data_IF_922505047190
#
_entry.id   IF_922505047190
#
_cell.length_a   1.000
_cell.length_b   1.000
_cell.length_c   1.000
_cell.angle_alpha   90.00
_cell.angle_beta   90.00
_cell.angle_gamma   90.00
#
_symmetry.space_group_name_H-M   'P 1'
#
loop_
_entity.id
_entity.type
_entity.pdbx_description
1 polymer ?
#
# COMPACT_ATOMS: atom_id res chain seq x y z
N UNK A 1 100.89 -17.30 -2.47
CA UNK A 1 100.33 -15.82 -2.97
C UNK A 1 99.21 -15.82 -3.20
N UNK A 2 98.24 -15.30 -2.33
CA UNK A 2 96.89 -14.63 -2.89
C UNK A 2 97.12 -13.82 -4.46
N UNK A 3 96.41 -13.79 -4.96
CA UNK A 3 94.64 -13.78 -4.97
C UNK A 3 94.24 -13.70 -6.28
N UNK A 4 92.58 -14.14 -6.26
CA UNK A 4 92.10 -13.71 -7.88
C UNK A 4 90.48 -13.12 -7.47
N UNK A 5 90.47 -12.36 -8.33
CA UNK A 5 88.85 -11.76 -8.85
C UNK A 5 87.90 -11.66 -8.08
N UNK A 6 87.27 -10.52 -7.88
CA UNK A 6 86.16 -10.46 -7.55
C UNK A 6 85.46 -10.20 -8.59
N UNK A 7 83.71 -10.20 -8.61
CA UNK A 7 82.97 -10.86 -9.35
C UNK A 7 81.15 -9.65 -8.88
N UNK A 8 80.63 -9.06 -9.30
CA UNK A 8 79.74 -8.38 -8.96
C UNK A 8 77.98 -8.90 -8.90
N UNK A 9 77.82 -8.17 -8.17
CA UNK A 9 76.07 -8.41 -7.34
C UNK A 9 75.25 -8.12 -8.58
N UNK A 10 74.65 -9.03 -8.71
CA UNK A 10 73.15 -9.68 -9.74
C UNK A 10 71.96 -9.33 -8.23
N UNK A 11 70.80 -8.73 -8.56
CA UNK A 11 69.75 -9.04 -7.56
C UNK A 11 68.46 -9.52 -8.31
N UNK A 12 68.05 -10.27 -7.62
CA UNK A 12 66.81 -11.32 -8.52
C UNK A 12 65.45 -10.68 -7.27
N UNK A 13 65.10 -9.44 -7.68
CA UNK A 13 63.51 -9.19 -7.13
C UNK A 13 62.49 -10.59 -6.72
N UNK A 14 62.32 -11.14 -5.94
CA UNK A 14 61.31 -11.75 -5.34
C UNK A 14 59.88 -11.38 -5.84
N UNK A 15 59.40 -12.09 -6.90
CA UNK A 15 58.04 -11.97 -7.41
C UNK A 15 56.71 -12.72 -6.00
N UNK A 16 56.20 -12.13 -5.74
CA UNK A 16 54.79 -12.58 -4.95
C UNK A 16 53.78 -13.48 -5.75
N UNK A 17 53.73 -14.41 -5.30
CA UNK A 17 52.79 -14.82 -6.32
C UNK A 17 51.04 -14.47 -5.76
N UNK A 18 50.67 -13.46 -7.10
CA UNK A 18 49.14 -13.34 -7.39
C UNK A 18 48.04 -14.84 -7.53
N UNK A 19 47.72 -14.79 -6.05
CA UNK A 19 46.82 -15.75 -5.43
C UNK A 19 45.61 -15.56 -6.59
N UNK A 20 45.72 -16.10 -7.70
CA UNK A 20 43.74 -15.86 -8.43
C UNK A 20 43.15 -16.71 -7.66
N UNK A 21 41.92 -16.00 -6.88
CA UNK A 21 41.02 -16.71 -6.41
C UNK A 21 39.57 -16.71 -7.42
N UNK A 22 39.91 -18.43 -8.06
CA UNK A 22 39.03 -18.21 -8.95
C UNK A 22 37.45 -18.60 -8.36
N UNK A 23 37.28 -17.51 -7.37
CA UNK A 23 35.87 -17.81 -6.59
C UNK A 23 35.04 -17.02 -7.34
N UNK A 24 34.29 -17.64 -8.86
CA UNK A 24 33.48 -17.30 -9.41
C UNK A 24 31.90 -18.32 -8.00
N UNK A 25 31.77 -17.10 -7.78
CA UNK A 25 30.53 -17.34 -7.24
C UNK A 25 29.38 -17.04 -8.20
N UNK A 26 28.62 -18.38 -8.14
CA UNK A 26 27.61 -18.00 -8.59
C UNK A 26 26.56 -17.43 -7.91
N UNK A 27 25.88 -15.78 -9.02
CA UNK A 27 25.14 -15.24 -8.07
C UNK A 27 24.05 -16.09 -7.77
N UNK A 28 23.86 -16.79 -6.84
CA UNK A 28 22.85 -17.41 -5.88
C UNK A 28 21.47 -16.13 -6.08
N UNK A 29 20.69 -15.51 -6.40
CA UNK A 29 19.85 -14.45 -6.73
C UNK A 29 19.48 -14.35 -5.04
N UNK A 30 20.44 -13.28 -4.42
CA UNK A 30 20.05 -12.96 -2.90
C UNK A 30 18.52 -12.49 -2.76
N UNK A 31 18.23 -12.95 -2.16
CA UNK A 31 16.41 -12.52 -1.96
C UNK A 31 17.10 -11.30 -0.64
N UNK A 32 16.75 -9.86 -1.46
CA UNK A 32 16.26 -9.08 -0.17
C UNK A 32 15.13 -9.24 0.96
N UNK A 33 15.37 -8.64 2.03
CA UNK A 33 14.34 -8.72 2.59
C UNK A 33 12.94 -8.00 1.76
N UNK A 34 12.95 -7.12 0.97
CA UNK A 34 11.77 -6.39 0.27
C UNK A 34 11.07 -7.48 -0.79
N UNK A 35 12.13 -8.23 -0.98
CA UNK A 35 11.63 -9.16 -2.06
C UNK A 35 10.83 -10.66 -1.16
N UNK A 36 11.49 -10.98 -0.12
CA UNK A 36 10.77 -12.06 1.07
C UNK A 36 9.03 -11.36 1.44
N UNK A 37 9.62 -10.00 1.49
CA UNK A 37 7.80 -9.14 1.90
C UNK A 37 6.85 -9.33 0.46
N UNK A 38 7.44 -8.99 -0.60
CA UNK A 38 6.79 -8.86 -2.21
C UNK A 38 6.31 -10.11 -1.82
N UNK A 39 6.72 -11.13 -2.03
CA UNK A 39 6.58 -12.94 -1.72
C UNK A 39 5.31 -13.00 -1.50
N UNK A 40 5.82 -12.60 0.21
CA UNK A 40 5.05 -13.06 1.07
C UNK A 40 4.03 -12.30 2.18
N UNK A 41 3.68 -11.03 1.55
CA UNK A 41 2.63 -10.21 1.80
C UNK A 41 1.27 -10.86 1.66
N UNK A 42 0.33 -10.73 3.15
CA UNK A 42 -0.73 -10.97 3.01
C UNK A 42 -1.50 -9.97 3.47
N UNK A 43 -2.96 -9.14 3.10
CA UNK A 43 -3.96 -8.95 3.46
C UNK A 43 -4.08 -9.10 4.84
N UNK A 44 -4.24 -10.59 4.98
CA UNK A 44 -5.00 -10.95 6.52
C UNK A 44 -4.44 -12.11 6.37
N UNK A 45 -3.07 -12.34 7.93
CA UNK A 45 -2.80 -13.53 8.33
C UNK A 45 -3.67 -14.27 8.89
N UNK A 46 -3.88 -15.55 8.30
CA UNK A 46 -4.69 -16.38 9.57
C UNK A 46 -3.57 -17.00 10.54
N UNK A 47 -4.16 -16.78 11.90
CA UNK A 47 -3.43 -17.56 12.95
C UNK A 47 -2.72 -18.73 12.91
N UNK A 48 -2.64 -19.44 11.43
CA UNK A 48 -1.81 -20.58 11.69
C UNK A 48 -0.67 -20.42 11.76
N UNK A 49 0.17 -21.35 12.50
CA UNK A 49 1.21 -21.36 12.49
C UNK A 49 2.37 -21.13 11.00
N UNK A 50 3.07 -20.05 10.97
CA UNK A 50 3.53 -20.07 9.52
C UNK A 50 5.69 -20.86 9.90
N UNK A 51 5.50 -21.71 9.25
CA UNK A 51 6.52 -22.99 9.48
C UNK A 51 7.49 -22.03 8.96
N UNK A 52 7.48 -21.43 7.61
CA UNK A 52 8.84 -20.79 7.05
C UNK A 52 9.47 -19.34 7.52
N UNK A 53 11.09 -19.34 7.83
CA UNK A 53 11.49 -18.15 7.97
C UNK A 53 11.22 -17.03 7.45
N UNK A 54 10.69 -17.17 5.81
CA UNK A 54 10.44 -15.95 4.82
C UNK A 54 9.25 -15.48 5.57
N UNK A 55 8.10 -16.42 6.07
CA UNK A 55 6.99 -16.29 6.10
C UNK A 55 7.28 -15.38 7.48
N UNK A 56 7.63 -15.75 8.67
CA UNK A 56 8.09 -15.29 9.62
C UNK A 56 8.24 -14.15 9.70
N UNK A 57 9.28 -13.03 8.57
CA UNK A 57 9.48 -12.03 8.83
C UNK A 57 8.52 -10.87 7.85
N UNK A 58 7.52 -11.88 6.85
CA UNK A 58 6.85 -10.89 6.69
C UNK A 58 5.51 -10.96 8.09
N UNK A 59 5.02 -12.14 8.63
CA UNK A 59 4.15 -11.72 10.15
C UNK A 59 4.55 -10.60 11.12
N UNK A 60 6.01 -10.76 10.98
CA UNK A 60 6.67 -9.62 11.73
C UNK A 60 6.27 -8.42 11.49
N UNK A 61 6.50 -7.73 10.06
CA UNK A 61 6.50 -6.85 9.54
C UNK A 61 5.17 -6.15 9.43
N UNK A 62 4.20 -7.27 9.11
CA UNK A 62 2.67 -7.23 9.26
C UNK A 62 1.97 -6.60 10.64
N UNK A 63 2.39 -7.38 11.86
CA UNK A 63 1.98 -7.28 12.99
C UNK A 63 2.77 -5.57 13.60
N UNK A 64 3.77 -5.08 12.62
CA UNK A 64 4.41 -3.67 13.29
C UNK A 64 3.03 -2.41 12.44
N UNK A 65 2.70 -2.86 11.64
CA UNK A 65 1.82 -2.16 10.83
C UNK A 65 0.53 -1.49 11.55
N UNK A 66 0.33 -0.37 11.85
CA UNK A 66 -0.84 0.42 12.67
C UNK A 66 -2.11 0.08 11.75
N UNK A 67 -2.67 -0.86 11.76
CA UNK A 67 -3.74 -1.49 10.51
C UNK A 67 -4.88 -1.29 11.38
N UNK A 68 -5.19 -0.19 12.54
CA UNK A 68 -6.94 -0.62 13.12
C UNK A 68 -7.52 0.44 12.32
N UNK A 69 -6.98 1.57 11.88
CA UNK A 69 -7.56 2.67 11.40
C UNK A 69 -7.51 2.59 9.90
N UNK A 70 -8.22 2.96 9.06
CA UNK A 70 -7.92 3.16 7.88
C UNK A 70 -8.78 4.81 7.11
N UNK A 71 -7.73 5.37 6.21
CA UNK A 71 -8.30 6.87 5.47
C UNK A 71 -9.45 6.75 4.04
N UNK A 72 -10.18 7.45 4.44
CA UNK A 72 -11.37 7.36 3.45
C UNK A 72 -11.26 8.47 2.28
N UNK A 73 -11.66 8.28 0.71
CA UNK A 73 -11.53 8.91 0.16
C UNK A 73 -13.20 9.03 -0.52
N UNK A 74 -14.09 10.07 0.35
CA UNK A 74 -15.55 10.69 0.06
C UNK A 74 -15.97 11.36 -1.00
N UNK A 75 -14.47 11.68 -2.18
CA UNK A 75 -15.09 12.69 -2.90
C UNK A 75 -15.83 12.35 -4.08
N UNK A 76 -15.49 10.86 -4.10
CA UNK A 76 -16.66 10.48 -5.57
C UNK A 76 -17.81 9.63 -5.24
N UNK A 77 -18.38 9.74 -3.51
CA UNK A 77 -19.49 8.77 -2.55
C UNK A 77 -20.70 8.85 -3.75
N UNK A 78 -20.91 9.67 -4.41
CA UNK A 78 -22.58 10.02 -5.23
C UNK A 78 -22.35 9.34 -6.69
N UNK A 79 -21.04 9.08 -7.14
CA UNK A 79 -20.79 8.35 -8.47
C UNK A 79 -19.77 7.46 -8.88
N UNK A 80 -18.55 6.78 -8.02
CA UNK A 80 -17.79 6.32 -8.02
C UNK A 80 -17.57 4.70 -6.60
N UNK A 81 -18.73 5.44 -6.02
CA UNK A 81 -18.09 4.90 -4.74
C UNK A 81 -17.01 5.37 -3.87
N UNK A 82 -16.78 4.67 -2.63
CA UNK A 82 -15.65 5.54 -1.79
C UNK A 82 -14.29 4.57 -2.03
N UNK A 83 -13.05 5.06 -1.83
CA UNK A 83 -11.86 4.50 -2.11
C UNK A 83 -11.23 4.87 -0.54
N UNK A 84 -10.25 3.77 -0.07
CA UNK A 84 -9.97 3.25 1.49
C UNK A 84 -8.55 3.08 1.23
N UNK A 85 -7.62 4.14 2.01
CA UNK A 85 -6.37 3.43 2.06
C UNK A 85 -5.50 3.25 3.24
N UNK A 86 -4.29 2.66 3.40
CA UNK A 86 -4.02 2.52 5.43
C UNK A 86 -3.32 4.42 5.14
N UNK A 87 -3.38 4.48 6.54
CA UNK A 87 -2.83 5.48 6.72
C UNK A 87 -1.02 5.14 6.76
N UNK A 88 -0.24 6.75 6.56
CA UNK A 88 1.27 6.65 6.31
C UNK A 88 1.34 7.03 7.70
N UNK A 89 2.69 6.74 7.90
CA UNK A 89 3.31 7.45 9.29
C UNK A 89 3.09 8.60 9.77
N UNK A 90 3.36 9.73 8.73
CA UNK A 90 3.14 11.31 9.62
C UNK A 90 1.50 11.37 9.99
N UNK A 91 0.54 10.59 9.15
CA UNK A 91 -0.74 10.31 9.24
C UNK A 91 -1.02 9.71 10.67
N UNK A 92 -0.37 8.81 11.54
CA UNK A 92 -0.32 7.97 12.62
C UNK A 92 0.06 8.32 13.16
N UNK A 93 0.89 9.45 12.99
CA UNK A 93 1.79 10.16 14.25
C UNK A 93 1.01 11.09 14.50
N UNK A 94 0.15 12.43 13.33
CA UNK A 94 -0.45 13.08 13.76
C UNK A 94 -1.84 12.89 14.42
N UNK A 95 -2.12 11.50 14.33
CA UNK A 95 -3.62 11.45 15.20
C UNK A 95 -4.71 10.85 13.62
N UNK A 96 -3.92 11.40 12.80
CA UNK A 96 -5.26 10.97 11.54
C UNK A 96 -6.17 10.39 11.27
N UNK A 97 -7.36 10.17 11.19
CA UNK A 97 -8.38 9.31 11.35
C UNK A 97 -8.38 8.30 12.15
N UNK A 98 -8.13 8.88 13.44
CA UNK A 98 -8.17 8.12 14.66
C UNK A 98 -8.91 9.22 15.94
N UNK A 99 -8.15 10.32 15.72
CA UNK A 99 -8.53 11.17 16.62
C UNK A 99 -8.93 12.33 15.94
N UNK A 100 -9.20 12.47 13.70
CA UNK A 100 -9.83 13.15 13.38
C UNK A 100 -10.50 12.52 12.36
N UNK A 101 -11.53 13.32 11.67
CA UNK A 101 -12.19 12.11 10.56
C UNK A 101 -11.41 11.72 10.07
N UNK A 102 -10.84 10.75 9.26
CA UNK A 102 -10.64 10.21 7.82
C UNK A 102 -10.96 9.91 6.81
N UNK A 103 -11.90 11.28 6.37
CA UNK A 103 -11.88 11.58 4.98
C UNK A 103 -10.70 12.57 4.60
N UNK A 104 -10.41 12.08 3.23
CA UNK A 104 -9.14 12.99 2.89
C UNK A 104 -9.17 14.02 2.48
N UNK A 105 -10.61 14.84 2.51
CA UNK A 105 -10.98 16.16 2.01
C UNK A 105 -12.07 16.43 2.84
N UNK A 106 -12.21 15.98 4.51
CA UNK A 106 -12.83 16.83 5.11
C UNK A 106 -12.61 18.14 5.26
N UNK A 107 -13.43 18.94 5.61
CA UNK A 107 -13.10 20.91 6.22
C UNK A 107 -12.55 20.70 7.49
N UNK A 108 -13.25 20.00 8.30
CA UNK A 108 -12.73 20.03 10.11
C UNK A 108 -11.87 19.66 10.10
N UNK A 109 -11.29 18.87 9.42
CA UNK A 109 -10.23 18.18 9.22
C UNK A 109 -8.77 18.36 10.42
N UNK A 110 -8.61 19.48 10.20
CA UNK A 110 -7.75 20.16 10.66
C UNK A 110 -8.26 21.79 12.17
N UNK A 111 -9.26 21.35 12.65
CA UNK A 111 -10.04 21.96 13.60
C UNK A 111 -9.69 21.70 14.62
N UNK A 112 -8.75 22.20 15.40
CA UNK A 112 -8.25 21.47 16.67
C UNK A 112 -8.82 22.03 17.94
N UNK A 113 -9.15 23.62 17.97
CA UNK A 113 -9.99 24.30 18.88
C UNK A 113 -11.35 23.93 19.24
N UNK A 114 -12.17 23.32 18.19
CA UNK A 114 -13.17 22.26 18.84
C UNK A 114 -13.59 21.10 17.55
N UNK A 115 -13.44 20.29 17.88
CA UNK A 115 -13.25 19.01 17.26
C UNK A 115 -14.39 18.68 17.01
N UNK A 116 -15.44 17.95 15.64
CA UNK A 116 -16.70 17.82 15.41
C UNK A 116 -16.72 15.99 16.41
N UNK A 117 -17.78 16.10 16.54
CA UNK A 117 -17.67 14.81 17.17
C UNK A 117 -17.33 13.61 16.66
N UNK A 118 -16.95 12.72 16.64
CA UNK A 118 -16.31 11.35 15.69
C UNK A 118 -17.05 9.89 16.06
N UNK A 119 -17.44 9.11 14.84
CA UNK A 119 -17.87 8.11 15.02
C UNK A 119 -17.00 6.92 14.26
N UNK A 120 -16.93 5.37 14.66
CA UNK A 120 -16.34 4.28 14.45
C UNK A 120 -17.22 3.72 13.14
N UNK A 121 -16.70 3.01 12.18
CA UNK A 121 -17.70 2.82 11.15
C UNK A 121 -17.00 1.74 10.80
N UNK A 122 -17.34 0.50 10.29
CA UNK A 122 -16.85 -0.60 9.46
C UNK A 122 -17.19 -0.63 8.17
N UNK A 123 -16.14 -0.31 7.20
CA UNK A 123 -16.52 -0.55 5.49
C UNK A 123 -15.93 -1.45 5.27
N UNK A 124 -16.94 -2.62 4.21
CA UNK A 124 -16.70 -3.41 3.42
C UNK A 124 -15.48 -3.33 2.69
N UNK A 125 -14.63 -3.97 2.64
CA UNK A 125 -12.83 -4.07 1.97
C UNK A 125 -13.16 -5.17 0.42
N UNK A 126 -13.41 -5.28 -0.46
CA UNK A 126 -13.09 -6.31 -1.33
C UNK A 126 -11.38 -6.46 -1.99
N UNK A 127 -11.02 -7.65 -1.66
CA UNK A 127 -9.12 -6.99 -2.19
C UNK A 127 -9.42 -8.89 -2.99
N UNK A 128 -8.12 -9.05 -3.59
CA UNK A 128 -8.08 -10.65 -3.94
C UNK A 128 -6.35 -10.95 -3.65
N UNK A 129 -6.63 -11.77 -3.19
CA UNK A 129 -5.43 -12.59 -3.02
C UNK A 129 -4.87 -13.87 -3.51
N UNK A 130 -3.58 -14.07 -3.80
CA UNK A 130 -3.24 -15.52 -4.37
C UNK A 130 -3.17 -16.77 -3.41
N UNK A 131 -4.32 -17.53 -3.73
CA UNK A 131 -4.38 -19.05 -2.99
C UNK A 131 -2.55 -19.90 -2.75
N UNK A 132 -3.56 -20.85 -2.16
CA UNK A 132 -1.90 -21.89 -2.71
C UNK A 132 -1.33 -22.26 -3.36
N UNK A 133 -2.29 -21.91 -4.75
CA UNK A 133 -1.66 -22.92 -5.77
C UNK A 133 -1.78 -21.51 -6.90
N UNK A 134 -1.96 -20.20 -6.55
CA UNK A 134 -1.05 -18.66 -7.16
C UNK A 134 -2.37 -18.40 -7.90
N UNK A 135 -3.38 -18.69 -7.68
CA UNK A 135 -4.73 -18.40 -8.30
C UNK A 135 -5.25 -16.75 -7.47
N UNK A 136 -5.81 -16.01 -8.19
CA UNK A 136 -6.26 -14.75 -7.14
C UNK A 136 -7.68 -14.87 -7.18
N UNK A 137 -7.99 -14.98 -5.47
CA UNK A 137 -9.12 -15.69 -5.23
C UNK A 137 -9.92 -13.97 -4.48
N UNK A 138 -10.81 -13.44 -4.76
CA UNK A 138 -11.49 -12.59 -4.47
C UNK A 138 -11.89 -12.79 -2.88
N UNK A 139 -11.79 -12.07 -2.04
CA UNK A 139 -11.94 -12.12 -0.29
C UNK A 139 -12.71 -10.67 0.16
N UNK A 140 -12.86 -10.53 0.84
CA UNK A 140 -13.69 -9.64 1.92
C UNK A 140 -13.16 -9.57 2.93
N UNK A 141 -12.81 -7.90 3.68
CA UNK A 141 -12.97 -8.28 5.19
C UNK A 141 -13.75 -6.63 5.48
N UNK A 142 -13.68 -6.28 6.91
CA UNK A 142 -14.50 -4.82 7.16
C UNK A 142 -12.73 -4.14 7.83
N UNK A 143 -13.09 -3.56 7.33
CA UNK A 143 -12.17 -1.80 7.79
C UNK A 143 -12.49 -0.79 8.70
N UNK A 144 -11.84 -0.47 9.55
CA UNK A 144 -12.59 0.36 10.68
C UNK A 144 -12.12 1.66 9.65
N UNK A 145 -13.14 2.88 9.30
CA UNK A 145 -12.55 4.34 9.44
C UNK A 145 -13.57 5.52 10.49
N UNK A 146 -12.62 6.39 11.07
CA UNK A 146 -13.42 7.40 12.18
C UNK A 146 -13.84 8.40 11.24
N UNK A 147 -15.47 8.93 11.14
CA UNK A 147 -15.65 10.08 10.34
C UNK A 147 -16.80 10.78 11.37
N UNK A 148 -16.64 11.96 11.26
CA UNK A 148 -17.41 13.40 11.52
C UNK A 148 -18.70 12.83 11.11
N UNK A 149 -19.80 13.33 11.52
CA UNK A 149 -21.26 13.14 11.31
C UNK A 149 -21.39 13.74 9.42
N UNK A 150 -21.29 14.44 9.17
CA UNK A 150 -21.30 15.09 7.75
C UNK A 150 -20.42 14.17 6.65
N UNK A 151 -19.35 13.47 7.23
CA UNK A 151 -18.52 12.01 6.53
C UNK A 151 -19.04 11.24 6.69
N UNK A 152 -19.93 10.61 7.72
CA UNK A 152 -20.57 9.31 7.97
C UNK A 152 -21.30 8.96 6.84
N UNK A 153 -22.27 10.69 6.73
CA UNK A 153 -23.67 10.27 5.34
C UNK A 153 -23.05 10.37 4.50
N UNK A 154 -22.15 10.87 3.70
CA UNK A 154 -21.20 10.76 2.59
C UNK A 154 -21.23 8.99 2.44
N UNK A 155 -20.61 8.74 3.50
CA UNK A 155 -20.52 7.09 3.38
C UNK A 155 -21.61 6.08 3.57
N UNK A 156 -22.57 6.97 4.34
CA UNK A 156 -24.00 5.95 4.57
C UNK A 156 -24.62 6.16 3.10
N UNK A 157 -24.55 7.14 2.07
CA UNK A 157 -25.02 7.55 0.74
C UNK A 157 -24.28 6.18 -0.02
N UNK A 158 -23.25 6.37 -0.18
CA UNK A 158 -22.56 5.43 -0.64
C UNK A 158 -22.91 3.59 -0.51
N UNK A 159 -23.10 3.77 0.71
CA UNK A 159 -23.23 2.39 1.20
C UNK A 159 -24.75 1.82 0.29
N UNK A 160 -25.30 3.32 0.78
CA UNK A 160 -26.52 2.64 0.30
C UNK A 160 -27.00 1.71 -1.02
N UNK A 161 -26.39 3.33 -2.26
CA UNK A 161 -25.99 3.22 -3.41
C UNK A 161 -25.50 1.61 -4.51
N UNK A 162 -24.98 1.43 -3.31
CA UNK A 162 -23.46 0.40 -3.89
C UNK A 162 -24.49 -1.04 -3.87
N UNK A 163 -25.17 -0.75 -1.99
CA UNK A 163 -25.99 -2.39 -1.80
C UNK A 163 -27.29 -2.18 -3.05
N UNK A 164 -27.67 -1.53 -3.31
CA UNK A 164 -28.95 -0.98 -4.64
C UNK A 164 -28.43 -1.42 -6.16
N UNK A 165 -26.89 -1.17 -6.31
CA UNK A 165 -26.56 -1.81 -7.56
C UNK A 165 -25.90 -3.09 -7.85
N UNK A 166 -26.04 -3.53 -6.76
CA UNK A 166 -25.50 -5.13 -6.49
C UNK A 166 -26.41 -5.83 -6.57
N UNK A 167 -27.90 -5.66 -6.22
CA UNK A 167 -29.45 -6.14 -5.92
C UNK A 167 -29.61 -6.77 -7.05
N UNK A 168 -29.61 -6.04 -7.96
CA UNK A 168 -30.22 -6.37 -9.98
C UNK A 168 -28.80 -5.53 -10.49
N UNK A 169 -28.58 -6.46 -12.07
CA UNK A 169 -28.09 -6.41 -13.43
C UNK A 169 -28.48 -4.91 -13.84
N UNK A 170 -29.84 -4.98 -13.84
CA UNK A 170 -30.42 -3.78 -14.18
C UNK A 170 -29.95 -2.27 -13.41
N UNK A 171 -30.04 -2.31 -12.28
CA UNK A 171 -29.67 -1.31 -11.49
C UNK A 171 -28.36 -0.82 -11.40
N UNK A 172 -27.05 -1.55 -11.83
CA UNK A 172 -25.80 -1.72 -11.91
C UNK A 172 -25.39 -1.14 -13.33
N UNK A 173 -26.45 -1.28 -14.09
CA UNK A 173 -26.31 -0.83 -16.07
C UNK A 173 -26.72 0.83 -15.91
N UNK A 174 -28.20 0.88 -14.68
CA UNK A 174 -28.73 2.51 -14.72
C UNK A 174 -27.57 3.14 -13.54
N UNK A 175 -26.73 2.78 -12.99
CA UNK A 175 -25.81 3.65 -11.86
C UNK A 175 -24.22 4.12 -12.98
N UNK A 176 -24.27 2.86 -14.07
CA UNK A 176 -23.09 3.50 -14.75
C UNK A 176 -23.75 4.17 -15.58
N UNK A 177 -24.92 4.03 -16.09
CA UNK A 177 -25.55 5.26 -16.89
C UNK A 177 -25.45 6.41 -16.89
N UNK A 178 -25.83 6.89 -15.57
CA UNK A 178 -25.64 7.84 -14.72
C UNK A 178 -24.53 8.53 -14.31
N UNK A 179 -23.91 7.89 -13.83
CA UNK A 179 -22.38 8.16 -13.41
C UNK A 179 -21.55 8.82 -15.09
N UNK A 180 -21.98 7.86 -15.79
CA UNK A 180 -21.50 8.50 -17.32
C UNK A 180 -21.96 10.17 -17.74
N UNK A 181 -23.24 9.99 -17.17
CA UNK A 181 -23.95 11.18 -18.00
C UNK A 181 -23.80 12.32 -17.09
N UNK A 182 -23.66 11.82 -15.80
CA UNK A 182 -22.56 13.27 -14.94
C UNK A 182 -21.34 14.11 -14.74
N UNK A 183 -20.49 12.60 -15.36
CA UNK A 183 -19.28 13.29 -16.03
C UNK A 183 -19.17 14.06 -17.19
N UNK A 184 -20.18 13.49 -18.39
CA UNK A 184 -20.42 14.20 -19.48
C UNK A 184 -20.86 15.92 -19.08
N UNK A 185 -21.77 16.28 -18.30
CA UNK A 185 -22.40 17.14 -17.61
C UNK A 185 -21.31 18.00 -17.36
N UNK A 186 -20.27 17.67 -16.10
CA UNK A 186 -19.11 17.89 -15.58
C UNK A 186 -18.11 18.50 -16.69
N UNK A 187 -18.11 18.09 -17.55
CA UNK A 187 -16.89 18.45 -18.59
C UNK A 187 -17.62 19.39 -19.39
N UNK A 188 -18.92 19.53 -19.98
CA UNK A 188 -19.20 20.55 -20.22
C UNK A 188 -19.08 21.98 -19.55
N UNK A 189 -19.48 21.41 -18.46
CA UNK A 189 -19.78 23.12 -17.64
C UNK A 189 -17.73 22.99 -17.25
N UNK A 190 -16.69 22.49 -17.68
CA UNK A 190 -15.76 22.93 -17.24
C UNK A 190 -15.00 23.08 -18.14
N UNK A 191 -15.77 23.21 -19.20
CA UNK A 191 -14.77 23.83 -20.76
C UNK A 191 -14.63 25.40 -20.62
N UNK A 192 -13.69 26.08 -20.95
CA UNK A 192 -13.46 27.83 -21.06
C UNK A 192 -14.46 28.25 -22.13
N UNK A 193 -15.47 29.21 -22.00
CA UNK A 193 -15.46 30.15 -23.35
C UNK A 193 -14.62 30.49 -24.05
N UNK A 194 -13.44 30.37 -24.78
CA UNK A 194 -13.04 31.44 -25.60
C UNK A 194 -13.82 32.27 -26.12
N UNK A 195 -13.62 33.47 -25.41
CA UNK A 195 -14.12 34.84 -25.14
C UNK A 195 -13.64 35.40 -26.66
N UNK A 196 -14.09 35.78 -27.75
CA UNK A 196 -13.94 36.82 -28.53
C UNK A 196 -13.54 38.06 -28.19
#
# INVERSE_FOLDING_TARGET
MTAAAGAERRGTERAVPRVETSGGRTASSRKTDLDVLRAHHRFLHDDRDEVSYEAQVARKYYDALFKEYAIANLKHYRTRGIALRWRTEDEVVDGIGQDSCANQRCADHYEVDAPPPLGEFEVPFAYEEPDADGRMVAKQALVKVVLCDPCAEKLQHASRHARAAHDTPEAARAARHDAHRRRRTRRRSASPSQGS
#
